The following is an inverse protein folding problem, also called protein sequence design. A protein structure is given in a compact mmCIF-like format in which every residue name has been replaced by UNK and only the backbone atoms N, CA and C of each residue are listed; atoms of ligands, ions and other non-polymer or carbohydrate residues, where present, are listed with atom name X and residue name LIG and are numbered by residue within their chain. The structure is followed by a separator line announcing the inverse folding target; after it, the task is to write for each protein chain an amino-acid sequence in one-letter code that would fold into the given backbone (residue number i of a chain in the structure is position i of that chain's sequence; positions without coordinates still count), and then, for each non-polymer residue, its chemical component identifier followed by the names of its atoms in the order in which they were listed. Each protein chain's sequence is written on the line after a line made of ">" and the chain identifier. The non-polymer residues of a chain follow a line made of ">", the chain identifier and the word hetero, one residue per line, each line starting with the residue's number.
data_IF_666437759241
#
_entry.id   IF_666437759241
#
_cell.length_a   1.000
_cell.length_b   1.000
_cell.length_c   1.000
_cell.angle_alpha   90.00
_cell.angle_beta   90.00
_cell.angle_gamma   90.00
#
_symmetry.space_group_name_H-M   'P 1'
#
loop_
_entity.id
_entity.type
_entity.pdbx_description
1 polymer ?
#
# COMPACT_ATOMS: atom_id res chain seq x y z
N UNK A 1 2.28 3.53 43.75
CA UNK A 1 0.94 3.01 43.19
C UNK A 1 1.45 1.20 43.57
N UNK A 2 2.50 0.65 43.82
CA UNK A 2 2.82 -0.75 44.13
C UNK A 2 2.00 -1.94 43.76
N UNK A 3 2.34 -1.51 42.10
CA UNK A 3 1.97 -2.64 41.00
C UNK A 3 3.60 -2.73 40.26
N UNK A 4 3.59 -4.03 40.26
CA UNK A 4 4.82 -4.08 39.26
C UNK A 4 4.83 -4.00 37.75
N UNK A 5 5.59 -3.52 36.97
CA UNK A 5 5.68 -2.74 35.74
C UNK A 5 5.07 -3.43 34.87
N UNK A 6 5.60 -4.86 34.73
CA UNK A 6 5.32 -6.10 33.98
C UNK A 6 4.24 -6.67 34.09
N UNK A 7 3.38 -6.64 35.27
CA UNK A 7 1.52 -7.19 35.48
C UNK A 7 0.79 -5.73 34.42
N UNK A 8 1.67 -4.52 34.18
CA UNK A 8 0.87 -3.93 33.81
C UNK A 8 0.85 -3.72 32.14
N UNK A 9 2.42 -4.20 31.68
CA UNK A 9 2.54 -4.39 30.27
C UNK A 9 1.65 -5.86 29.87
N UNK A 10 1.20 -6.91 30.84
CA UNK A 10 0.50 -7.51 30.34
C UNK A 10 -1.20 -7.54 30.11
N UNK A 11 -1.77 -6.30 30.48
CA UNK A 11 -2.86 -6.18 30.65
C UNK A 11 -3.05 -4.62 29.04
N UNK A 12 -1.98 -4.83 28.46
CA UNK A 12 -2.11 -3.97 27.22
C UNK A 12 -2.22 -4.58 26.20
N UNK A 13 -2.94 -4.75 25.28
CA UNK A 13 -3.61 -5.98 23.85
C UNK A 13 -2.54 -5.10 23.01
N UNK A 14 -1.59 -6.27 22.47
CA UNK A 14 -0.95 -6.30 21.47
C UNK A 14 -1.97 -5.56 20.34
N UNK A 15 -1.03 -4.72 19.58
CA UNK A 15 -1.81 -3.50 18.35
C UNK A 15 -2.02 -4.40 17.01
N UNK A 16 -3.51 -4.61 16.88
CA UNK A 16 -4.18 -5.06 15.73
C UNK A 16 -3.85 -4.84 14.09
N UNK A 17 -2.52 -4.18 13.89
CA UNK A 17 -2.46 -3.54 12.52
C UNK A 17 -1.71 -4.64 11.69
N UNK A 18 -1.64 -6.01 12.25
CA UNK A 18 -0.69 -7.11 10.98
C UNK A 18 -0.79 -8.36 11.51
N UNK A 19 -0.49 -9.01 11.14
CA UNK A 19 -0.42 -10.35 10.76
C UNK A 19 0.78 -11.21 10.65
N UNK A 20 0.92 -12.22 11.38
CA UNK A 20 2.05 -13.05 11.28
C UNK A 20 3.51 -12.82 11.10
N UNK A 21 4.20 -13.38 10.58
CA UNK A 21 5.27 -12.41 10.04
C UNK A 21 5.50 -11.42 9.16
N UNK A 22 4.85 -10.92 8.60
CA UNK A 22 5.10 -9.90 7.53
C UNK A 22 4.62 -8.59 9.07
N UNK A 23 3.43 -8.82 9.61
CA UNK A 23 3.54 -7.57 10.42
C UNK A 23 4.25 -7.55 11.63
N UNK A 24 4.60 -8.84 11.93
CA UNK A 24 5.62 -8.94 12.95
C UNK A 24 7.35 -8.21 12.61
N UNK A 25 7.38 -8.66 11.53
CA UNK A 25 9.01 -8.09 10.88
C UNK A 25 8.82 -6.21 10.83
N UNK A 26 7.60 -5.99 10.03
CA UNK A 26 7.78 -4.76 9.76
C UNK A 26 7.44 -3.89 11.51
N UNK A 27 6.61 -4.35 12.18
CA UNK A 27 6.68 -3.82 13.60
C UNK A 27 8.45 -3.76 14.14
N UNK A 28 9.11 -5.17 13.89
CA UNK A 28 10.26 -5.15 14.60
C UNK A 28 11.30 -4.32 13.72
N UNK A 29 11.10 -3.40 12.16
CA UNK A 29 11.77 -2.49 11.38
C UNK A 29 11.44 -1.56 11.98
N UNK A 30 10.34 -1.24 12.58
CA UNK A 30 10.16 0.51 12.92
C UNK A 30 10.74 0.28 14.30
N UNK A 31 10.60 -0.18 14.83
CA UNK A 31 11.61 -0.73 16.70
C UNK A 31 13.40 -0.56 15.57
N UNK A 32 13.76 -0.86 15.23
CA UNK A 32 15.12 -1.45 14.65
C UNK A 32 15.41 0.07 14.05
N UNK A 33 14.72 0.71 13.24
CA UNK A 33 15.02 2.05 12.57
C UNK A 33 14.97 3.20 13.45
N UNK A 34 14.14 3.17 14.77
CA UNK A 34 14.16 4.08 15.55
C UNK A 34 15.64 4.05 16.22
N UNK A 35 16.15 2.57 16.61
CA UNK A 35 17.28 2.49 17.44
C UNK A 35 18.29 2.80 16.80
N UNK A 36 18.43 2.84 15.72
CA UNK A 36 19.44 3.14 14.64
C UNK A 36 19.88 4.79 14.83
N UNK A 37 18.48 5.21 14.78
CA UNK A 37 18.50 6.81 14.38
C UNK A 37 18.09 7.31 12.76
N UNK A 38 18.06 6.44 12.49
CA UNK A 38 17.47 6.41 10.66
C UNK A 38 15.82 7.05 10.72
N UNK A 39 16.21 8.34 9.67
CA UNK A 39 14.90 8.99 9.29
C UNK A 39 14.04 8.20 9.10
N UNK A 40 13.16 7.44 9.69
CA UNK A 40 11.95 6.71 8.42
C UNK A 40 10.76 6.83 9.21
N UNK A 41 9.32 6.85 8.41
CA UNK A 41 8.43 6.79 9.22
C UNK A 41 7.74 5.47 7.97
N UNK A 42 6.77 4.91 8.86
CA UNK A 42 5.46 3.77 8.10
C UNK A 42 4.40 4.09 8.12
N UNK A 43 3.82 3.57 7.09
CA UNK A 43 2.58 3.70 6.57
C UNK A 43 1.68 2.62 6.74
N UNK A 44 0.17 2.35 7.22
CA UNK A 44 -0.93 1.66 8.00
C UNK A 44 -2.17 2.01 7.68
N UNK A 45 -3.00 1.29 7.68
CA UNK A 45 -5.25 1.35 7.68
C UNK A 45 -4.36 1.20 9.59
N UNK A 46 -5.60 2.13 10.10
CA UNK A 46 -6.14 1.87 11.28
C UNK A 46 -7.08 0.94 11.32
N UNK A 47 -6.87 -0.12 11.38
CA UNK A 47 -7.76 -0.91 11.70
C UNK A 47 -8.45 -0.79 12.64
N UNK A 48 -9.60 -0.93 12.95
CA UNK A 48 -10.95 -1.07 14.36
C UNK A 48 -11.03 -2.65 14.64
N UNK A 49 -11.00 -3.58 13.85
CA UNK A 49 -10.65 -4.94 14.14
C UNK A 49 -9.25 -5.57 13.94
N UNK A 50 -8.60 -5.88 14.73
CA UNK A 50 -7.69 -7.10 14.17
C UNK A 50 -8.14 -8.35 13.65
N UNK A 51 -7.27 -9.63 13.36
CA UNK A 51 -7.72 -10.19 12.05
C UNK A 51 -8.96 -11.21 13.15
N UNK A 52 -8.34 -11.62 14.20
CA UNK A 52 -10.08 -12.39 15.37
C UNK A 52 -8.99 -12.50 16.39
N UNK A 53 -9.86 -12.95 17.25
CA UNK A 53 -9.35 -12.80 19.14
C UNK A 53 -10.00 -14.36 19.35
N UNK A 54 -8.86 -15.33 18.77
CA UNK A 54 -9.21 -17.14 19.10
C UNK A 54 -9.83 -17.24 20.53
N UNK A 55 -10.87 -18.06 20.77
CA UNK A 55 -11.48 -18.81 21.91
C UNK A 55 -11.29 -20.20 21.35
N UNK A 56 -11.16 -21.06 22.80
CA UNK A 56 -11.63 -22.49 22.48
C UNK A 56 -13.38 -22.89 23.15
N UNK A 57 -14.01 -23.00 22.77
CA UNK A 57 -15.33 -23.51 23.21
C UNK A 57 -15.93 -24.43 23.26
N UNK A 58 -16.16 -25.51 24.02
CA UNK A 58 -16.33 -26.99 24.13
C UNK A 58 -15.53 -27.79 23.16
N UNK A 59 -14.07 -27.43 23.38
CA UNK A 59 -13.36 -28.00 22.47
C UNK A 59 -12.50 -27.54 21.35
N UNK A 60 -13.64 -26.79 20.42
CA UNK A 60 -13.64 -26.17 19.33
C UNK A 60 -13.03 -24.76 19.34
N UNK A 61 -11.99 -24.17 18.38
CA UNK A 61 -11.75 -22.77 18.04
C UNK A 61 -13.22 -22.20 17.56
N UNK A 62 -13.03 -20.67 17.98
CA UNK A 62 -14.47 -20.12 18.15
C UNK A 62 -13.27 -18.57 17.93
N UNK A 63 -13.95 -18.02 16.73
CA UNK A 63 -13.38 -16.29 16.64
C UNK A 63 -14.53 -15.38 16.91
N UNK A 64 -13.47 -13.95 17.54
CA UNK A 64 -14.37 -13.48 18.33
C UNK A 64 -13.63 -12.15 17.55
N UNK A 65 -14.27 -11.17 17.47
CA UNK A 65 -13.69 -9.38 17.27
C UNK A 65 -12.70 -9.21 18.00
N UNK A 66 -11.77 -8.81 17.40
CA UNK A 66 -10.20 -8.40 18.15
C UNK A 66 -10.15 -6.99 18.28
N UNK A 67 -10.89 -6.77 19.57
CA UNK A 67 -11.07 -5.29 19.73
C UNK A 67 -9.58 -4.74 20.64
N UNK A 68 -8.45 -4.28 20.04
CA UNK A 68 -7.32 -3.78 20.21
C UNK A 68 -7.42 -2.69 20.91
N UNK A 69 -8.35 -1.72 20.84
CA UNK A 69 -8.10 -0.21 21.38
C UNK A 69 -9.33 -0.29 22.48
N UNK A 70 -9.50 -1.27 23.46
CA UNK A 70 -10.49 -1.02 24.19
C UNK A 70 -10.71 -0.20 25.40
N UNK A 71 -9.07 1.09 25.19
CA UNK A 71 -9.22 2.07 26.01
C UNK A 71 -9.00 3.42 25.17
N UNK A 72 -9.33 3.20 23.66
CA UNK A 72 -9.41 4.43 23.02
C UNK A 72 -8.21 4.75 21.98
N UNK A 73 -8.27 6.13 21.71
CA UNK A 73 -7.32 6.65 21.03
C UNK A 73 -6.08 6.85 22.07
N UNK A 74 -5.30 6.45 23.12
CA UNK A 74 -4.61 6.88 24.33
C UNK A 74 -3.04 7.01 23.60
N UNK A 75 -2.94 6.13 22.48
CA UNK A 75 -1.48 5.82 21.91
C UNK A 75 -1.36 6.49 20.37
N UNK A 76 -2.51 6.54 19.80
CA UNK A 76 -3.03 8.30 18.78
C UNK A 76 -2.85 9.19 18.75
N UNK A 77 -2.04 9.98 18.10
CA UNK A 77 -2.28 11.22 17.65
C UNK A 77 -3.03 11.69 16.39
N UNK A 78 -4.31 12.33 16.55
CA UNK A 78 -5.07 12.37 15.60
C UNK A 78 -4.69 14.18 15.13
N UNK A 79 -4.02 13.50 13.42
CA UNK A 79 -3.84 14.79 12.73
C UNK A 79 -4.91 15.28 11.62
N UNK A 80 -6.01 15.75 11.80
CA UNK A 80 -7.03 15.73 10.53
C UNK A 80 -6.92 16.47 9.86
N UNK A 81 -5.75 17.87 9.79
CA UNK A 81 -4.99 18.71 9.19
C UNK A 81 -4.91 18.47 7.94
N UNK A 82 -4.05 17.27 7.89
CA UNK A 82 -3.41 16.27 7.08
C UNK A 82 -4.30 15.07 6.62
N UNK A 83 -5.72 15.39 6.44
CA UNK A 83 -6.75 14.36 5.70
C UNK A 83 -6.37 14.35 4.30
N UNK A 84 -6.28 13.27 3.43
CA UNK A 84 -6.17 13.03 2.21
C UNK A 84 -7.48 12.17 1.80
N UNK A 85 -8.54 13.31 0.42
CA UNK A 85 -9.29 12.86 0.37
C UNK A 85 -8.95 11.64 -1.16
N UNK A 86 -9.51 10.40 -0.99
CA UNK A 86 -9.02 9.30 -1.88
C UNK A 86 -10.23 9.35 -2.87
N UNK A 87 -10.30 8.75 -4.20
CA UNK A 87 -11.00 8.91 -4.81
C UNK A 87 -11.85 7.49 -5.58
N UNK A 88 -12.67 6.90 -5.63
CA UNK A 88 -13.02 5.42 -5.95
C UNK A 88 -13.95 5.31 -7.49
N UNK A 89 -13.89 4.74 -8.18
CA UNK A 89 -15.03 4.72 -9.41
C UNK A 89 -14.98 5.42 -10.38
N UNK A 90 -15.96 6.07 -11.31
CA UNK A 90 -16.57 6.81 -11.86
C UNK A 90 -15.29 6.59 -13.43
N UNK A 91 -15.31 7.94 -13.94
CA UNK A 91 -14.85 7.97 -15.65
C UNK A 91 -13.70 8.83 -15.30
N UNK A 92 -13.09 8.50 -16.80
CA UNK A 92 -11.99 9.40 -17.15
C UNK A 92 -12.20 10.23 -18.11
N UNK A 93 -11.78 11.53 -18.12
CA UNK A 93 -12.26 12.21 -19.52
C UNK A 93 -11.06 12.81 -19.73
N UNK A 94 -10.37 12.66 -21.19
CA UNK A 94 -9.08 13.03 -21.59
C UNK A 94 -9.55 14.13 -23.02
N UNK A 95 -8.69 15.57 -22.84
CA UNK A 95 -8.77 16.62 -23.91
C UNK A 95 -7.70 16.83 -23.91
N UNK A 96 -7.38 17.53 -25.46
CA UNK A 96 -6.18 18.27 -25.81
C UNK A 96 -6.15 19.61 -25.88
N UNK A 97 -5.70 20.66 -24.76
CA UNK A 97 -5.78 21.96 -25.16
C UNK A 97 -4.23 22.64 -24.93
N UNK A 98 -4.62 23.71 -26.19
CA UNK A 98 -3.10 24.19 -26.66
C UNK A 98 -1.95 23.70 -26.70
N UNK A 99 -2.00 21.83 -26.96
CA UNK A 99 -0.72 20.90 -26.84
C UNK A 99 -0.60 20.45 -25.80
N UNK A 100 -1.33 20.65 -24.26
CA UNK A 100 -1.07 19.55 -23.30
C UNK A 100 -2.49 18.93 -22.63
N UNK A 101 -2.38 17.79 -22.67
CA UNK A 101 -2.76 16.74 -21.95
C UNK A 101 -3.53 17.07 -20.93
N UNK A 102 -5.01 17.23 -20.58
CA UNK A 102 -5.35 17.00 -19.69
C UNK A 102 -6.60 15.87 -19.11
N UNK A 103 -6.54 15.66 -18.04
CA UNK A 103 -7.06 14.44 -17.63
C UNK A 103 -8.24 14.98 -16.69
N UNK A 104 -9.22 14.44 -16.40
CA UNK A 104 -10.24 14.94 -15.64
C UNK A 104 -11.42 13.39 -15.02
N UNK A 105 -11.12 13.06 -14.06
CA UNK A 105 -11.66 11.84 -13.42
C UNK A 105 -13.17 12.77 -12.94
N UNK A 106 -14.22 12.01 -12.95
CA UNK A 106 -15.62 12.34 -12.68
C UNK A 106 -16.48 11.11 -12.26
N UNK A 107 -17.34 11.45 -11.53
CA UNK A 107 -18.47 10.76 -11.25
C UNK A 107 -18.17 9.25 -9.82
N UNK A 108 -16.98 10.24 -9.46
CA UNK A 108 -15.91 8.96 -8.72
C UNK A 108 -16.73 8.90 -6.80
N UNK A 109 -16.97 8.17 -6.11
CA UNK A 109 -17.06 8.68 -4.77
C UNK A 109 -15.50 8.93 -4.14
N UNK A 110 -15.45 10.03 -3.36
CA UNK A 110 -14.33 9.86 -2.05
C UNK A 110 -14.58 9.24 -0.82
N UNK A 111 -13.53 8.89 -0.60
CA UNK A 111 -13.98 8.21 0.64
C UNK A 111 -12.28 9.28 1.54
N UNK A 112 -12.70 9.48 2.80
CA UNK A 112 -11.82 10.87 3.73
C UNK A 112 -10.49 9.98 4.35
N UNK A 113 -9.14 9.89 4.15
CA UNK A 113 -8.33 9.17 5.03
C UNK A 113 -7.50 9.94 6.35
N UNK A 114 -8.22 9.84 7.45
CA UNK A 114 -7.78 11.13 8.18
C UNK A 114 -6.36 10.09 9.22
N UNK A 115 -5.34 11.03 9.26
CA UNK A 115 -4.07 10.54 9.83
C UNK A 115 -4.32 10.12 11.15
N UNK A 116 -3.83 9.21 12.28
CA UNK A 116 -3.09 9.24 13.48
C UNK A 116 -1.62 8.60 13.44
N UNK A 117 -0.75 9.81 14.44
CA UNK A 117 0.46 8.93 14.49
C UNK A 117 0.61 8.30 15.46
N UNK A 118 1.67 7.03 15.31
CA UNK A 118 1.80 6.28 16.64
C UNK A 118 3.52 6.45 16.71
N UNK A 119 3.81 7.16 17.57
CA UNK A 119 4.92 7.42 18.46
C UNK A 119 5.90 5.98 18.25
N UNK A 120 6.90 5.17 18.26
CA UNK A 120 7.68 4.45 18.20
C UNK A 120 9.25 4.36 18.51
N UNK A 121 9.50 4.48 20.03
CA UNK A 121 10.65 5.04 20.53
C UNK A 121 11.96 3.64 20.18
N UNK A 122 12.51 3.72 19.50
CA UNK A 122 14.11 3.23 19.77
C UNK A 122 14.52 3.00 21.14
N UNK A 123 15.05 2.00 21.46
CA UNK A 123 16.10 1.43 22.33
C UNK A 123 16.84 2.66 23.44
N UNK A 124 16.47 2.87 24.60
CA UNK A 124 17.32 3.59 25.21
C UNK A 124 16.94 5.46 25.26
N UNK A 125 15.44 5.34 24.37
CA UNK A 125 14.63 6.40 23.78
C UNK A 125 15.68 7.86 23.03
N UNK A 126 16.62 7.24 22.30
CA UNK A 126 17.22 7.89 22.06
C UNK A 126 16.95 8.21 20.57
N UNK A 127 15.98 7.47 19.77
CA UNK A 127 15.65 7.63 18.38
C UNK A 127 14.11 7.49 18.53
N UNK A 128 13.42 8.43 17.48
CA UNK A 128 11.82 8.14 17.34
C UNK A 128 11.51 7.83 15.79
N UNK A 129 10.47 7.02 15.61
CA UNK A 129 9.91 6.81 14.17
C UNK A 129 8.42 7.09 14.27
N UNK A 130 8.21 7.38 13.57
CA UNK A 130 6.57 7.67 13.45
C UNK A 130 6.15 6.43 12.25
N UNK A 131 4.88 5.35 13.06
CA UNK A 131 3.83 5.06 12.45
C UNK A 131 2.79 5.86 11.90
N UNK A 132 2.19 5.81 11.04
CA UNK A 132 1.10 7.07 10.47
C UNK A 132 -0.18 5.84 9.74
N UNK A 133 -1.38 5.67 10.62
CA UNK A 133 -2.65 4.94 10.31
C UNK A 133 -3.48 5.54 9.93
N UNK A 134 -4.03 5.21 8.88
CA UNK A 134 -5.06 5.92 8.26
C UNK A 134 -6.82 5.22 8.34
N UNK A 135 -7.58 6.36 9.09
CA UNK A 135 -8.89 5.88 9.66
C UNK A 135 -9.81 6.33 8.15
N UNK A 136 -10.40 5.40 7.83
CA UNK A 136 -11.63 5.72 6.40
C UNK A 136 -12.29 6.27 6.86
N UNK A 137 -13.53 7.30 6.29
CA UNK A 137 -14.28 8.12 7.12
C UNK A 137 -14.84 8.57 5.61
N UNK A 138 -15.87 8.65 5.88
CA UNK A 138 -17.16 8.96 4.70
C UNK A 138 -16.70 10.41 4.93
N UNK A 139 -17.00 11.33 3.61
CA UNK A 139 -17.07 12.72 3.09
C UNK A 139 -18.13 13.08 3.21
N UNK A 140 -19.38 12.35 3.32
CA UNK A 140 -20.48 13.56 2.65
C UNK A 140 -21.65 12.52 3.31
N UNK A 141 -22.51 12.82 4.42
CA UNK A 141 -24.00 12.50 4.35
C UNK A 141 -24.58 13.01 3.39
N UNK A 142 -25.58 12.18 2.52
CA UNK A 142 -26.35 12.28 1.74
C UNK A 142 -27.98 13.22 2.47
N UNK A 143 -27.58 14.20 2.58
CA UNK A 143 -28.74 15.09 2.92
C UNK A 143 -30.12 15.57 2.17
N UNK A 144 -30.17 15.31 0.64
CA UNK A 144 -31.34 14.99 0.45
C UNK A 144 -32.26 13.81 0.77
N UNK A 145 -31.55 12.69 0.52
CA UNK A 145 -31.98 11.24 1.33
C UNK A 145 -32.46 11.35 2.96
N UNK A 146 -31.38 11.98 3.32
CA UNK A 146 -31.76 12.32 4.91
C UNK A 146 -33.20 13.33 5.22
N UNK A 147 -33.64 14.37 4.65
CA UNK A 147 -34.34 15.07 4.39
C UNK A 147 -35.42 14.36 3.75
N UNK A 148 -35.71 13.48 3.09
CA UNK A 148 -36.81 12.66 2.80
C UNK A 148 -37.10 11.22 3.62
N UNK A 149 -36.30 11.33 4.70
CA UNK A 149 -36.39 9.73 5.63
C UNK A 149 -35.68 9.00 5.40
N UNK A 150 -34.86 8.54 4.14
CA UNK A 150 -34.36 7.97 4.04
C UNK A 150 -32.85 7.66 4.47
N UNK A 151 -32.53 7.41 5.39
CA UNK A 151 -31.61 7.16 6.71
C UNK A 151 -30.52 6.33 6.26
N UNK A 152 -31.13 5.02 5.64
CA UNK A 152 -30.60 4.05 4.55
C UNK A 152 -29.56 4.41 4.20
N UNK A 153 -30.25 5.19 2.87
CA UNK A 153 -29.35 5.50 1.80
C UNK A 153 -28.67 6.86 1.93
N UNK A 154 -29.03 8.11 3.62
CA UNK A 154 -28.29 8.83 3.49
C UNK A 154 -27.23 8.54 4.29
N UNK A 155 -26.69 7.17 5.31
CA UNK A 155 -25.81 6.84 5.85
C UNK A 155 -24.98 5.63 5.15
N UNK A 156 -25.65 5.57 3.78
CA UNK A 156 -25.21 4.06 3.03
C UNK A 156 -24.05 4.13 2.59
N UNK A 157 -23.19 5.30 2.22
CA UNK A 157 -21.61 5.58 2.01
C UNK A 157 -20.96 5.32 3.43
N UNK A 158 -21.39 5.68 3.79
CA UNK A 158 -20.51 6.04 5.33
C UNK A 158 -19.92 4.26 5.76
N UNK A 159 -21.21 3.42 5.93
CA UNK A 159 -20.77 1.77 5.89
C UNK A 159 -19.68 1.08 4.46
N UNK A 160 -20.08 2.27 3.66
CA UNK A 160 -19.10 1.39 2.66
C UNK A 160 -17.12 1.56 2.83
N UNK A 161 -17.53 3.03 3.03
CA UNK A 161 -16.24 4.01 3.19
C UNK A 161 -15.47 3.62 4.96
N UNK A 162 -16.02 3.27 5.64
CA UNK A 162 -15.89 2.80 6.85
C UNK A 162 -15.25 1.33 6.75
N UNK A 163 -15.83 0.36 5.77
CA UNK A 163 -15.06 -0.88 5.72
C UNK A 163 -13.87 -1.12 5.49
N UNK A 164 -13.51 0.01 4.65
CA UNK A 164 -11.77 -0.18 4.28
C UNK A 164 -11.11 -0.01 5.36
N UNK A 165 -11.42 0.50 6.51
CA UNK A 165 -10.50 0.68 8.06
C UNK A 165 -11.51 -0.45 8.97
N UNK A 166 -11.87 -1.46 8.29
CA UNK A 166 -12.86 -2.14 10.02
C UNK A 166 -12.31 -3.24 9.97
N UNK A 167 -11.89 -4.16 9.62
CA UNK A 167 -10.79 -5.26 9.50
C UNK A 167 -9.89 -6.06 9.03
N UNK A 168 -8.67 -5.73 9.18
CA UNK A 168 -7.30 -6.45 9.14
C UNK A 168 -7.60 -7.80 8.02
N UNK A 169 -7.37 -7.82 7.23
CA UNK A 169 -7.31 -9.21 6.08
C UNK A 169 -8.70 -9.99 5.57
N UNK A 170 -9.95 -8.89 5.33
CA UNK A 170 -11.25 -9.27 5.09
C UNK A 170 -11.26 -10.87 3.81
N UNK A 171 -12.59 -11.65 4.09
CA UNK A 171 -12.35 -12.65 3.09
C UNK A 171 -12.49 -12.29 1.82
N UNK A 172 -11.43 -12.73 1.27
CA UNK A 172 -11.60 -12.07 -0.46
C UNK A 172 -12.12 -13.54 -1.21
N UNK A 173 -12.73 -14.61 -0.67
CA UNK A 173 -12.87 -16.15 -1.55
C UNK A 173 -13.87 -15.66 -2.38
N UNK A 174 -14.51 -14.52 -2.64
CA UNK A 174 -16.03 -13.74 -3.10
C UNK A 174 -15.68 -12.51 -3.68
N UNK A 175 -15.69 -12.22 -4.95
CA UNK A 175 -15.91 -10.81 -5.40
C UNK A 175 -15.95 -9.33 -4.61
N UNK A 176 -16.88 -9.40 -3.82
CA UNK A 176 -16.91 -8.17 -2.65
C UNK A 176 -15.79 -7.88 -1.54
N UNK A 177 -15.07 -8.91 -1.28
CA UNK A 177 -14.21 -9.32 -0.40
C UNK A 177 -12.93 -9.00 -1.52
N UNK A 178 -12.73 -9.36 -2.62
CA UNK A 178 -11.59 -8.61 -3.76
C UNK A 178 -11.59 -7.60 -3.52
N UNK A 179 -13.23 -7.05 -3.82
CA UNK A 179 -13.10 -6.03 -4.32
C UNK A 179 -12.94 -4.57 -2.80
N UNK A 180 -12.94 -5.19 -1.58
CA UNK A 180 -12.48 -4.88 -0.69
C UNK A 180 -11.00 -4.55 -0.24
N UNK A 181 -10.75 -5.71 0.06
CA UNK A 181 -9.17 -5.64 -0.41
C UNK A 181 -8.58 -4.69 -1.01
N UNK A 182 -9.28 -4.77 -2.53
CA UNK A 182 -8.26 -3.53 -3.47
C UNK A 182 -8.68 -1.93 -2.98
N UNK A 183 -9.61 -1.95 -2.61
CA UNK A 183 -9.95 -0.46 -2.05
C UNK A 183 -8.90 0.09 -1.12
N UNK A 184 -8.63 -1.31 0.01
CA UNK A 184 -7.88 -1.03 1.23
C UNK A 184 -6.35 -1.02 0.53
N UNK A 185 -6.13 -1.50 -0.01
CA UNK A 185 -4.23 -1.26 -1.06
C UNK A 185 -4.33 0.04 -1.54
N UNK A 186 -5.55 0.77 -2.64
CA UNK A 186 -5.14 2.17 -2.67
C UNK A 186 -5.45 2.88 -2.10
N UNK A 187 -6.70 2.95 -1.04
CA UNK A 187 -6.86 3.92 0.07
C UNK A 187 -5.31 4.28 0.72
N UNK A 188 -4.51 2.82 1.31
CA UNK A 188 -3.35 3.33 2.31
C UNK A 188 -2.47 3.74 1.20
N UNK A 189 -2.42 3.64 -0.09
CA UNK A 189 -1.02 4.02 -0.94
C UNK A 189 -1.16 5.55 -1.02
N UNK A 190 -2.39 5.82 -1.76
CA UNK A 190 -2.96 7.06 -2.14
C UNK A 190 -2.76 7.69 -0.80
N UNK A 191 -3.10 7.87 0.29
CA UNK A 191 -3.21 8.62 1.05
C UNK A 191 -1.56 8.71 1.67
N UNK A 192 -1.05 7.76 1.68
CA UNK A 192 0.10 7.69 2.11
C UNK A 192 1.24 8.70 1.20
N UNK A 193 1.28 8.28 0.12
CA UNK A 193 2.31 8.71 -1.16
C UNK A 193 1.83 10.47 -0.93
N UNK A 194 0.31 11.02 -0.95
CA UNK A 194 -0.10 12.17 -1.02
C UNK A 194 0.71 13.15 -0.05
N UNK A 195 1.11 12.20 1.25
CA UNK A 195 1.19 12.42 2.29
C UNK A 195 2.51 12.77 2.49
N UNK A 196 3.95 11.87 1.69
CA UNK A 196 4.87 12.12 1.29
C UNK A 196 5.30 13.28 0.35
N UNK A 197 4.57 13.33 -0.70
CA UNK A 197 4.84 14.26 -1.67
C UNK A 197 4.57 15.56 -0.77
N UNK A 198 3.19 15.97 -0.27
CA UNK A 198 2.93 17.14 0.68
C UNK A 198 4.37 17.44 1.56
N UNK A 199 4.66 16.59 2.40
CA UNK A 199 6.08 16.39 3.12
C UNK A 199 7.18 16.98 2.83
N UNK A 200 7.51 16.37 0.81
CA UNK A 200 8.85 16.86 0.40
C UNK A 200 8.47 18.18 -0.30
N UNK A 201 7.21 18.67 -0.78
CA UNK A 201 7.48 19.98 -1.07
C UNK A 201 7.27 20.73 -0.08
N UNK A 202 6.73 20.94 1.26
CA UNK A 202 7.18 21.44 2.48
C UNK A 202 8.02 22.06 2.40
N UNK A 203 9.29 20.97 2.48
CA UNK A 203 10.59 20.58 2.80
C UNK A 203 11.54 21.54 1.55
N UNK A 204 11.29 21.12 0.66
CA UNK A 204 11.88 20.98 -0.85
C UNK A 204 11.43 22.26 -1.83
N UNK A 205 10.22 22.40 -2.08
CA UNK A 205 9.80 23.12 -2.98
C UNK A 205 9.72 22.68 -4.57
N UNK A 206 10.42 21.46 -4.94
CA UNK A 206 10.54 20.52 -5.98
C UNK A 206 10.38 19.13 -5.98
N UNK A 207 10.40 18.46 -7.13
CA UNK A 207 9.69 17.23 -7.17
C UNK A 207 11.15 16.68 -7.78
N UNK A 208 11.98 17.38 -8.47
CA UNK A 208 13.48 16.59 -8.98
C UNK A 208 14.31 16.26 -8.71
N UNK A 209 14.22 16.29 -6.93
CA UNK A 209 15.08 15.31 -6.38
C UNK A 209 14.71 14.77 -5.32
N UNK A 210 13.31 14.16 -5.42
CA UNK A 210 12.15 13.46 -5.02
C UNK A 210 12.67 11.91 -4.46
N UNK A 211 13.34 11.63 -5.48
CA UNK A 211 14.02 10.03 -5.37
C UNK A 211 15.62 10.47 -4.59
N UNK A 212 16.00 11.61 -4.39
CA UNK A 212 17.56 11.13 -3.66
C UNK A 212 16.59 11.59 -1.96
N UNK A 213 15.87 12.46 -1.61
CA UNK A 213 15.56 12.33 -0.69
C UNK A 213 14.19 11.59 0.09
N UNK A 214 13.98 10.45 -0.72
CA UNK A 214 12.84 9.45 -0.56
C UNK A 214 13.08 8.45 -1.04
N UNK A 215 12.89 7.07 0.00
CA UNK A 215 13.10 5.73 0.03
C UNK A 215 11.86 5.18 0.16
N UNK A 216 11.40 5.07 -0.93
CA UNK A 216 10.07 4.32 -0.94
C UNK A 216 9.89 2.81 -0.62
N UNK A 217 9.89 1.71 0.20
CA UNK A 217 9.70 0.27 0.07
C UNK A 217 8.60 -0.41 0.17
N UNK A 218 7.93 -1.11 -1.07
CA UNK A 218 6.79 -1.83 -1.04
C UNK A 218 7.39 -2.88 -0.36
N UNK A 219 6.80 -3.64 1.02
CA UNK A 219 6.79 -4.61 1.47
C UNK A 219 5.34 -5.84 1.08
N UNK A 220 5.91 -6.48 0.60
CA UNK A 220 4.93 -6.96 0.08
C UNK A 220 4.44 -6.88 -1.32
N UNK A 221 3.53 -7.33 -2.14
CA UNK A 221 2.72 -6.30 -3.42
C UNK A 221 1.60 -5.64 -2.99
N UNK A 222 1.52 -5.79 -1.38
CA UNK A 222 -0.14 -5.33 -1.23
C UNK A 222 0.22 -3.66 -1.45
N UNK A 223 1.66 -2.79 -1.56
CA UNK A 223 1.68 -1.32 -1.49
C UNK A 223 1.79 -1.19 -3.03
N UNK A 224 1.79 -2.15 -3.99
CA UNK A 224 2.12 -2.26 -5.07
C UNK A 224 1.99 -1.11 -5.97
N UNK A 225 0.41 -0.57 -5.31
CA UNK A 225 -0.71 0.69 -6.56
C UNK A 225 0.49 2.15 -5.74
N UNK A 226 1.48 2.03 -5.07
CA UNK A 226 1.90 3.16 -4.59
C UNK A 226 3.17 3.94 -6.01
N UNK A 227 3.27 3.10 -7.08
CA UNK A 227 4.02 3.27 -8.39
C UNK A 227 3.24 4.01 -9.28
N UNK A 228 2.12 3.22 -9.26
CA UNK A 228 1.21 3.97 -10.29
C UNK A 228 0.48 5.15 -9.86
N UNK A 229 0.69 5.61 -8.58
CA UNK A 229 -0.20 6.69 -7.78
C UNK A 229 0.33 7.76 -8.10
N UNK A 230 1.79 7.17 -7.37
CA UNK A 230 3.34 8.94 -7.73
C UNK A 230 3.30 8.91 -9.11
N UNK A 231 3.00 8.22 -10.25
CA UNK A 231 2.74 8.45 -11.16
C UNK A 231 2.34 9.40 -11.83
N UNK A 232 0.63 9.17 -11.39
CA UNK A 232 0.04 9.90 -11.05
C UNK A 232 -0.18 11.38 -10.48
N UNK A 233 0.34 11.23 -9.77
CA UNK A 233 0.44 12.85 -9.22
C UNK A 233 1.68 13.40 -9.86
N UNK A 234 2.56 13.41 -10.31
CA UNK A 234 3.36 13.69 -10.62
C UNK A 234 2.96 14.04 -12.30
N UNK A 235 2.22 13.32 -13.27
CA UNK A 235 1.60 13.46 -14.40
C UNK A 235 0.47 14.11 -14.27
N UNK A 236 -0.28 14.45 -13.45
CA UNK A 236 -1.65 14.67 -13.56
C UNK A 236 -2.22 16.13 -12.57
N UNK A 237 -0.90 16.21 -11.33
CA UNK A 237 -1.08 17.07 -10.18
C UNK A 237 0.07 18.06 -10.59
N UNK A 238 1.12 17.24 -11.22
CA UNK A 238 2.52 18.89 -11.15
C UNK A 238 2.88 18.37 -12.72
N UNK A 239 2.33 17.88 -14.25
CA UNK A 239 2.34 18.05 -15.22
C UNK A 239 3.46 17.49 -15.52
N UNK A 240 4.19 16.34 -14.87
CA UNK A 240 5.92 16.34 -15.27
C UNK A 240 5.48 15.29 -16.45
N UNK A 241 6.12 15.60 -17.64
CA UNK A 241 6.41 14.28 -18.61
C UNK A 241 6.60 13.12 -18.38
N UNK A 242 6.27 12.00 -19.21
CA UNK A 242 6.25 10.57 -18.48
C UNK A 242 7.76 10.31 -18.35
N UNK A 243 8.54 10.52 -19.45
CA UNK A 243 9.68 9.95 -18.91
C UNK A 243 10.35 10.41 -17.73
N UNK A 244 10.23 12.08 -17.68
CA UNK A 244 10.76 11.96 -16.12
C UNK A 244 10.24 11.81 -14.87
N UNK A 245 9.17 11.41 -15.14
CA UNK A 245 7.94 10.52 -14.01
C UNK A 245 8.64 9.73 -13.69
N UNK A 246 8.96 8.57 -14.97
CA UNK A 246 8.94 7.12 -15.02
C UNK A 246 10.46 7.23 -14.00
N UNK A 247 11.45 8.06 -14.66
CA UNK A 247 12.35 8.39 -13.77
C UNK A 247 12.36 8.69 -12.25
N UNK A 248 11.72 9.33 -11.93
CA UNK A 248 11.46 9.74 -10.61
C UNK A 248 10.58 8.77 -9.46
N UNK A 249 10.16 8.04 -10.35
CA UNK A 249 9.40 6.21 -9.64
C UNK A 249 10.00 5.28 -9.70
N UNK A 250 11.14 5.03 -10.59
CA UNK A 250 11.70 3.80 -10.68
C UNK A 250 13.18 4.21 -9.84
N UNK A 251 13.39 5.29 -9.63
CA UNK A 251 14.50 5.63 -8.77
C UNK A 251 14.19 5.56 -7.18
N UNK A 252 12.83 5.78 -7.11
CA UNK A 252 12.24 6.12 -5.61
C UNK A 252 11.86 4.65 -4.80
N UNK A 253 11.21 3.77 -5.70
CA UNK A 253 10.76 2.39 -5.16
C UNK A 253 11.85 1.50 -5.14
N UNK A 254 11.91 0.52 -3.62
CA UNK A 254 12.22 -0.78 -3.87
C UNK A 254 11.19 -1.83 -3.26
N UNK A 255 11.34 -3.20 -3.75
CA UNK A 255 10.96 -4.08 -3.61
C UNK A 255 11.16 -5.22 -2.57
N UNK A 256 10.33 -5.60 -1.30
CA UNK A 256 10.63 -6.61 -0.78
C UNK A 256 9.67 -7.62 -1.18
N UNK A 257 9.81 -9.16 -1.73
CA UNK A 257 9.13 -10.18 -1.75
C UNK A 257 9.26 -11.00 -0.61
N UNK A 258 7.86 -11.60 -0.26
CA UNK A 258 8.13 -12.31 0.89
C UNK A 258 7.51 -13.54 0.52
N UNK A 259 7.27 -14.14 -1.11
CA UNK A 259 6.36 -15.09 -1.58
C UNK A 259 7.28 -16.06 -2.18
N UNK A 260 6.79 -17.34 -2.74
CA UNK A 260 8.03 -18.23 -3.11
C UNK A 260 6.86 -18.87 -4.07
N UNK A 261 5.54 -19.15 -3.91
CA UNK A 261 4.46 -19.94 -4.59
C UNK A 261 4.69 -19.20 -5.79
N UNK A 262 4.05 -18.88 -7.30
CA UNK A 262 3.64 -18.42 -8.13
C UNK A 262 2.39 -18.27 -7.55
N UNK A 263 1.24 -19.47 -7.55
CA UNK A 263 -0.10 -19.19 -7.14
C UNK A 263 -0.36 -18.52 -6.65
N UNK A 264 0.89 -17.87 -5.46
CA UNK A 264 0.32 -16.94 -4.22
C UNK A 264 0.64 -15.22 -4.36
N UNK A 265 1.17 -15.31 -5.66
CA UNK A 265 1.31 -14.00 -5.56
C UNK A 265 -0.20 -13.19 -6.29
N UNK A 266 -0.12 -11.98 -6.01
CA UNK A 266 -1.05 -11.64 -6.02
C UNK A 266 -1.08 -10.44 -7.46
N UNK A 267 -2.55 -11.31 -7.82
CA UNK A 267 -3.60 -10.74 -9.35
C UNK A 267 -4.61 -10.18 -9.52
N UNK A 268 -5.16 -9.03 -9.77
CA UNK A 268 -6.52 -8.69 -10.39
C UNK A 268 -7.45 -8.62 -11.33
N UNK A 269 -8.36 -8.86 -11.14
CA UNK A 269 -9.29 -9.28 -12.26
C UNK A 269 -9.16 -7.83 -13.22
N UNK A 270 -9.01 -7.23 -14.32
CA UNK A 270 -8.78 -6.50 -15.31
C UNK A 270 -10.01 -5.14 -15.14
N UNK A 271 -11.23 -6.12 -15.26
CA UNK A 271 -12.39 -5.33 -15.31
C UNK A 271 -13.05 -4.96 -14.10
N UNK A 272 -12.47 -5.85 -12.95
CA UNK A 272 -12.99 -5.39 -11.38
C UNK A 272 -11.80 -4.07 -11.36
N UNK A 273 -10.99 -3.81 -11.72
CA UNK A 273 -9.45 -2.98 -11.55
C UNK A 273 -9.99 -2.02 -12.39
N UNK A 274 -10.41 -1.78 -13.24
CA UNK A 274 -10.41 -0.83 -14.23
C UNK A 274 -11.48 0.28 -13.91
N UNK A 275 -12.61 -0.69 -13.37
CA UNK A 275 -14.21 -0.43 -12.86
C UNK A 275 -13.57 0.53 -11.75
N UNK A 276 -13.21 0.43 -10.98
CA UNK A 276 -12.85 0.78 -9.17
C UNK A 276 -11.85 2.52 -9.25
N UNK A 277 -10.59 1.49 -10.37
CA UNK A 277 -9.52 2.78 -10.53
C UNK A 277 -9.00 3.16 -11.60
N UNK A 278 -10.46 3.58 -12.62
CA UNK A 278 -9.94 3.73 -14.36
C UNK A 278 -9.09 4.43 -14.45
N UNK A 279 -8.76 5.79 -13.38
CA UNK A 279 -6.96 6.24 -13.85
C UNK A 279 -5.50 5.86 -13.52
N UNK A 280 -5.95 4.77 -12.55
CA UNK A 280 -4.67 4.01 -12.15
C UNK A 280 -4.62 2.95 -13.19
N UNK A 281 -5.48 2.52 -13.98
CA UNK A 281 -5.54 1.36 -14.36
C UNK A 281 -4.95 1.72 -15.96
N UNK A 282 -5.39 3.37 -16.73
CA UNK A 282 -4.96 3.38 -17.84
C UNK A 282 -2.95 3.78 -17.40
N UNK A 283 -2.82 4.78 -16.43
CA UNK A 283 -1.07 4.44 -16.12
C UNK A 283 -0.13 2.94 -16.10
N UNK A 284 -1.02 1.96 -15.88
CA UNK A 284 -0.70 0.56 -15.71
C UNK A 284 -0.56 0.33 -16.95
N UNK A 285 -1.71 0.31 -17.50
CA UNK A 285 -1.85 -0.09 -19.09
C UNK A 285 -0.11 0.81 -20.18
N UNK A 286 -0.11 2.17 -19.91
CA UNK A 286 0.90 2.70 -20.49
C UNK A 286 2.05 2.29 -19.99
N UNK A 287 2.46 1.88 -18.72
CA UNK A 287 3.56 0.78 -17.88
C UNK A 287 3.96 -0.03 -18.64
N UNK A 288 2.63 -1.17 -19.01
CA UNK A 288 2.93 -2.03 -19.50
C UNK A 288 3.24 -2.33 -20.99
N UNK A 289 2.65 -1.89 -21.77
CA UNK A 289 2.63 -1.22 -23.37
C UNK A 289 4.49 -1.13 -23.35
N UNK A 290 4.81 0.17 -22.58
CA UNK A 290 6.21 0.44 -22.62
C UNK A 290 7.47 -0.55 -22.62
N UNK A 291 6.45 -1.65 -21.31
CA UNK A 291 8.13 -2.45 -20.86
C UNK A 291 7.92 -3.72 -21.54
N UNK A 292 6.80 -4.03 -22.05
CA UNK A 292 6.53 -5.05 -23.41
C UNK A 292 7.00 -4.50 -24.66
N UNK A 293 7.31 -3.42 -25.00
CA UNK A 293 7.60 -2.88 -25.91
C UNK A 293 9.43 -2.81 -25.99
N UNK A 294 10.16 -2.70 -24.55
CA UNK A 294 11.35 -2.59 -24.72
C UNK A 294 11.72 -3.82 -24.48
N UNK A 295 11.19 -4.95 -23.98
CA UNK A 295 11.47 -6.57 -23.71
C UNK A 295 11.67 -7.31 -25.46
N UNK A 296 11.01 -6.35 -26.28
CA UNK A 296 10.77 -6.74 -28.04
C UNK A 296 11.73 -6.52 -28.68
N UNK A 297 11.87 -5.09 -28.27
CA UNK A 297 12.68 -3.72 -28.86
C UNK A 297 13.90 -4.13 -28.41
N UNK A 298 14.31 -3.93 -27.52
CA UNK A 298 15.95 -4.04 -26.93
C UNK A 298 16.59 -5.48 -26.37
N UNK A 299 15.66 -6.16 -25.55
CA UNK A 299 15.83 -7.50 -25.13
C UNK A 299 15.66 -8.44 -25.95
N UNK A 300 15.17 -8.71 -27.41
CA UNK A 300 14.79 -9.76 -28.98
C UNK A 300 14.19 -10.57 -27.86
N UNK A 301 13.34 -10.53 -26.46
CA UNK A 301 12.57 -11.72 -26.26
C UNK A 301 11.59 -11.80 -27.17
N UNK A 302 11.15 -13.62 -27.23
CA UNK A 302 9.88 -14.13 -27.78
C UNK A 302 8.48 -13.80 -27.11
N UNK A 303 7.55 -13.59 -27.48
CA UNK A 303 6.12 -13.04 -27.24
C UNK A 303 5.56 -14.45 -26.42
N UNK A 304 6.24 -15.48 -26.36
CA UNK A 304 5.87 -16.04 -24.92
C UNK A 304 6.20 -15.44 -23.65
N UNK A 305 8.27 -15.30 -23.76
CA UNK A 305 8.35 -14.87 -22.77
C UNK A 305 8.04 -13.52 -22.23
N UNK A 306 7.65 -12.61 -23.79
CA UNK A 306 7.02 -11.20 -23.16
C UNK A 306 5.88 -11.31 -22.07
N UNK A 307 4.99 -12.05 -22.77
CA UNK A 307 3.46 -12.26 -21.83
C UNK A 307 3.58 -12.90 -20.70
N UNK A 308 4.76 -13.97 -20.31
CA UNK A 308 4.96 -14.06 -18.40
C UNK A 308 5.24 -12.90 -18.31
N UNK A 309 6.17 -12.25 -18.56
CA UNK A 309 6.68 -10.79 -18.20
C UNK A 309 5.88 -9.78 -17.47
N UNK A 310 4.85 -9.83 -18.57
CA UNK A 310 3.96 -8.75 -18.42
C UNK A 310 3.28 -8.39 -17.72
N UNK A 311 2.73 -7.07 -17.27
CA UNK A 311 2.20 -6.99 -16.21
C UNK A 311 0.78 -6.80 -16.04
N UNK A 312 0.50 -6.97 -17.63
CA UNK A 312 -1.38 -7.00 -17.76
C UNK A 312 -1.27 -8.39 -19.04
N UNK A 313 -2.15 -9.47 -18.36
CA UNK A 313 -2.44 -11.27 -18.99
C UNK A 313 -3.49 -11.64 -18.99
N UNK A 314 -3.75 -12.22 -19.63
CA UNK A 314 -5.06 -13.03 -19.37
C UNK A 314 -6.14 -12.80 -18.89
N UNK A 315 -6.57 -11.26 -19.03
CA UNK A 315 -7.64 -10.59 -18.25
C UNK A 315 -6.99 -9.81 -16.46
N UNK A 316 -5.78 -10.22 -16.49
CA UNK A 316 -5.62 -10.24 -15.06
C UNK A 316 -3.95 -9.09 -14.65
N UNK A 317 -3.82 -8.33 -14.10
CA UNK A 317 -2.83 -7.40 -13.40
C UNK A 317 -2.16 -8.29 -12.84
N UNK A 318 -1.00 -7.95 -13.00
CA UNK A 318 0.13 -8.84 -12.00
C UNK A 318 0.90 -8.21 -10.95
N UNK A 319 0.45 -7.92 -10.06
CA UNK A 319 1.19 -7.22 -9.42
C UNK A 319 2.68 -7.11 -9.18
N UNK A 320 3.03 -8.50 -8.63
CA UNK A 320 4.82 -8.91 -8.64
C UNK A 320 5.44 -8.47 -9.69
N UNK A 321 4.69 -8.56 -11.26
CA UNK A 321 5.54 -7.69 -11.92
C UNK A 321 5.74 -6.21 -12.11
N UNK A 322 4.67 -5.72 -11.76
CA UNK A 322 4.29 -4.17 -11.90
C UNK A 322 5.89 -3.71 -10.41
N UNK A 323 5.80 -4.57 -9.53
CA UNK A 323 7.17 -3.95 -8.99
C UNK A 323 8.16 -4.23 -8.91
N UNK A 324 8.10 -5.25 -9.90
CA UNK A 324 9.31 -5.74 -10.15
C UNK A 324 10.24 -4.70 -11.27
N UNK A 325 9.12 -4.50 -11.82
CA UNK A 325 9.76 -3.38 -13.33
C UNK A 325 10.17 -2.08 -13.04
N UNK A 326 9.04 -1.48 -11.80
CA UNK A 326 9.22 -0.12 -11.17
C UNK A 326 10.16 0.30 -10.36
N UNK A 327 10.38 -0.96 -9.31
CA UNK A 327 11.77 -0.96 -8.64
C UNK A 327 12.86 -0.75 -8.91
N UNK A 328 13.92 0.02 -8.51
CA UNK A 328 15.57 0.11 -8.50
C UNK A 328 16.13 -1.55 -8.24
N UNK A 329 15.66 -2.22 -7.20
CA UNK A 329 16.31 -3.09 -5.93
C UNK A 329 14.56 -3.72 -6.03
N UNK A 330 15.17 -5.24 -5.66
CA UNK A 330 14.16 -6.47 -5.31
C UNK A 330 14.55 -7.26 -4.72
N UNK A 331 14.15 -7.96 -3.56
CA UNK A 331 15.00 -8.56 -2.76
C UNK A 331 14.50 -9.68 -1.71
N UNK A 332 14.68 -10.76 -1.74
CA UNK A 332 14.15 -12.07 -0.67
C UNK A 332 14.38 -11.74 0.50
N UNK A 333 14.20 -12.01 1.73
CA UNK A 333 13.75 -12.50 2.98
C UNK A 333 15.05 -13.23 3.60
N UNK A 334 15.87 -14.02 2.34
CA UNK A 334 16.43 -15.14 3.16
C UNK A 334 17.45 -15.69 1.87
N UNK A 335 19.05 -16.00 2.01
CA UNK A 335 20.04 -16.52 0.70
C UNK A 335 18.98 -17.59 -0.33
N UNK A 336 18.35 -18.58 0.87
CA UNK A 336 17.60 -19.68 -0.19
C UNK A 336 16.26 -18.81 -0.93
N UNK A 337 15.63 -18.48 0.16
CA UNK A 337 14.45 -17.54 -0.66
C UNK A 337 15.07 -16.34 -2.07
N UNK A 338 15.82 -15.59 -1.78
CA UNK A 338 16.72 -14.67 -2.43
C UNK A 338 17.29 -15.36 -3.79
N UNK A 339 17.44 -16.87 -3.82
CA UNK A 339 18.07 -17.67 -5.10
C UNK A 339 16.84 -18.12 -5.66
N UNK A 340 15.74 -18.83 -4.87
CA UNK A 340 14.54 -19.08 -5.39
C UNK A 340 14.06 -18.06 -6.40
N UNK A 341 14.05 -16.96 -5.86
CA UNK A 341 13.19 -15.33 -6.77
C UNK A 341 13.89 -15.21 -7.90
N UNK A 342 15.61 -15.78 -8.24
CA UNK A 342 16.66 -15.80 -9.39
C UNK A 342 16.12 -17.01 -10.00
N UNK A 343 16.42 -17.73 -9.04
CA UNK A 343 16.46 -19.55 -10.39
C UNK A 343 14.76 -19.76 -10.61
N UNK A 344 13.74 -19.32 -10.30
CA UNK A 344 12.28 -19.72 -10.25
C UNK A 344 11.47 -18.67 -10.75
N UNK A 345 11.08 -17.66 -9.61
CA UNK A 345 9.73 -16.89 -9.50
C UNK A 345 10.11 -16.00 -10.50
N UNK A 346 11.18 -14.65 -10.18
CA UNK A 346 11.40 -13.80 -11.17
C UNK A 346 12.85 -14.38 -12.08
N UNK A 347 12.77 -15.52 -12.47
CA UNK A 347 14.31 -16.18 -14.06
C UNK A 347 14.35 -15.00 -14.54
N UNK A 348 12.97 -14.82 -15.95
CA UNK A 348 13.18 -13.73 -16.77
C UNK A 348 13.58 -12.43 -16.38
N UNK A 349 12.92 -11.58 -15.31
CA UNK A 349 13.52 -10.70 -15.14
C UNK A 349 15.07 -10.43 -14.58
N UNK A 350 15.04 -11.70 -13.79
CA UNK A 350 16.91 -12.14 -13.17
C UNK A 350 17.50 -11.93 -14.54
N UNK A 351 17.44 -12.20 -15.67
CA UNK A 351 18.52 -12.62 -17.16
C UNK A 351 18.29 -11.18 -17.73
N UNK A 352 17.29 -10.04 -17.96
CA UNK A 352 17.43 -9.26 -18.29
C UNK A 352 18.04 -8.06 -17.42
N UNK A 353 17.71 -7.73 -15.73
CA UNK A 353 18.27 -7.31 -14.59
C UNK A 353 19.01 -7.56 -13.45
N UNK A 354 19.91 -8.66 -13.74
CA UNK A 354 20.85 -9.16 -12.67
C UNK A 354 20.88 -8.24 -11.50
N UNK A 355 21.04 -7.12 -11.70
CA UNK A 355 21.69 -6.15 -10.31
C UNK A 355 20.93 -5.56 -9.87
N UNK A 356 19.69 -5.60 -10.09
CA UNK A 356 18.39 -5.59 -9.40
C UNK A 356 18.42 -6.48 -8.72
N UNK A 357 18.46 -7.86 -8.94
CA UNK A 357 18.23 -9.12 -7.04
C UNK A 357 19.02 -9.15 -6.34
N UNK A 358 18.91 -8.51 -5.00
CA UNK A 358 19.13 -8.57 -3.94
C UNK A 358 19.37 -9.74 -3.20
N UNK A 359 19.41 -10.05 -1.66
CA UNK A 359 19.40 -10.66 -0.35
C UNK A 359 19.22 -9.43 0.55
N UNK A 360 18.81 -9.58 1.45
CA UNK A 360 18.12 -8.98 2.60
C UNK A 360 17.81 -10.13 3.46
N UNK A 361 18.56 -10.76 4.45
CA UNK A 361 18.17 -12.00 5.59
C UNK A 361 17.69 -10.94 6.47
N UNK A 362 16.46 -11.64 7.09
CA UNK A 362 15.17 -10.95 7.95
C UNK A 362 16.27 -10.87 9.31
N UNK A 363 16.46 -10.10 10.30
CA UNK A 363 17.40 -9.86 11.67
C UNK A 363 16.73 -10.92 12.50
N UNK A 364 17.05 -10.71 13.85
CA UNK A 364 16.49 -11.28 15.12
C UNK A 364 16.44 -10.52 16.31
N UNK A 365 15.03 -9.88 16.50
CA UNK A 365 14.95 -8.84 17.34
C UNK A 365 15.17 -8.97 19.04
N UNK A 366 16.38 -8.90 19.51
CA UNK A 366 16.72 -9.24 20.60
C UNK A 366 16.26 -9.16 21.74
N UNK A 367 15.06 -8.57 22.04
CA UNK A 367 14.31 -7.84 23.00
C UNK A 367 13.45 -8.95 22.91
N UNK A 368 12.58 -9.54 22.15
CA UNK A 368 11.04 -10.59 21.85
C UNK A 368 11.74 -12.34 22.09
#
# INVERSE_FOLDING_TARGET
>A
MGVRMENLFELEPDAGLGNGGLGRLAACFMDALATCGYPAMGYSILYEFGIFKQKIIDGWQTELPDEWLPGGEVWLERIPEHAVDVNFGGHIEEFWDYGYHHVLHKGYTTVKAVPYDIMISGYDGKGVSVLRVWSAQSSAIDMDAFNRGDYIKAFGQDSTAEAISKILYPNDNHPAGKNLRLRQQYFLVAASISDIVRRHMELYGTLENFAEKNAIHINDTHPALAIPELMRILLDECGYPWDQAWKIVSDTFAYTNHTVMPEALESWNEDMFRTLLPRIYQIIVEINNRFCRQLTEQFHLDGYTVSRMAIINGHSLHMANLAVVASHSVNGVSNLHSNILRESLFHDFYKIWPNKFKNVTNGIASRR
#
